data_IF_761959251239
#
_entry.id   IF_761959251239
#
_cell.length_a   1.000
_cell.length_b   1.000
_cell.length_c   1.000
_cell.angle_alpha   90.00
_cell.angle_beta   90.00
_cell.angle_gamma   90.00
#
_symmetry.space_group_name_H-M   'P 1'
#
loop_
_entity.id
_entity.type
_entity.pdbx_description
1 polymer ?
#
# COMPACT_ATOMS: atom_id res chain seq x y z
N UNK A 1 10.49 -4.06 -0.48
CA UNK A 1 10.98 -4.11 -1.51
C UNK A 1 11.22 -2.51 -1.55
N UNK A 2 10.18 -1.49 -1.73
CA UNK A 2 10.45 0.17 -1.99
C UNK A 2 11.87 0.22 -0.70
N UNK A 3 11.57 -0.20 0.48
CA UNK A 3 12.44 0.46 1.26
C UNK A 3 13.97 -0.29 1.07
N UNK A 4 14.47 -1.46 0.12
CA UNK A 4 15.22 -1.57 -0.77
C UNK A 4 16.15 -0.64 -1.47
N UNK A 5 15.05 -0.09 -2.55
CA UNK A 5 15.69 1.11 -3.41
C UNK A 5 15.78 2.26 -2.68
N UNK A 6 15.28 2.53 -2.13
CA UNK A 6 15.58 3.92 -1.18
C UNK A 6 17.27 3.74 -0.53
N UNK A 7 17.55 2.40 -0.12
CA UNK A 7 18.82 1.88 0.53
C UNK A 7 20.04 2.15 -0.59
N UNK A 8 19.27 1.67 -1.59
CA UNK A 8 19.89 1.58 -2.87
C UNK A 8 20.34 3.44 -3.31
N UNK A 9 19.32 3.93 -3.41
CA UNK A 9 19.33 5.55 -4.09
C UNK A 9 20.12 6.21 -3.01
N UNK A 10 20.67 5.71 -1.56
CA UNK A 10 20.93 6.54 -0.67
C UNK A 10 22.71 6.40 -0.89
N UNK A 11 23.02 4.77 -1.03
CA UNK A 11 23.96 4.61 -0.82
C UNK A 11 25.09 4.67 -2.37
N UNK A 12 23.99 5.16 -3.51
CA UNK A 12 24.75 6.10 -4.68
C UNK A 12 24.61 7.15 -4.60
N UNK A 13 24.12 7.50 -3.71
CA UNK A 13 24.06 9.04 -3.56
C UNK A 13 22.87 9.85 -4.52
N UNK A 14 22.11 9.08 -4.74
CA UNK A 14 21.02 9.37 -5.67
C UNK A 14 19.79 10.20 -5.01
N UNK A 15 19.59 11.69 -5.43
CA UNK A 15 18.35 12.24 -4.28
C UNK A 15 17.18 11.71 -4.46
N UNK A 16 16.28 11.44 -3.93
CA UNK A 16 14.87 11.10 -3.85
C UNK A 16 14.02 12.13 -3.01
N UNK A 17 13.33 12.64 -3.52
CA UNK A 17 12.41 12.70 -4.85
C UNK A 17 13.17 13.09 -5.48
N UNK A 18 13.99 14.04 -5.79
CA UNK A 18 14.59 14.85 -6.73
C UNK A 18 15.05 14.27 -7.68
N UNK A 19 15.72 13.41 -7.70
CA UNK A 19 16.65 12.61 -8.92
C UNK A 19 15.74 11.29 -9.38
N UNK A 20 14.97 11.15 -8.25
CA UNK A 20 14.29 9.34 -8.57
C UNK A 20 12.91 9.09 -7.38
N UNK A 21 11.99 9.30 -7.95
CA UNK A 21 10.82 9.08 -7.36
C UNK A 21 10.64 7.64 -7.02
N UNK A 22 10.26 7.36 -5.47
CA UNK A 22 9.62 5.51 -4.91
C UNK A 22 8.24 5.96 -5.16
N UNK A 23 6.93 4.83 -5.19
CA UNK A 23 6.04 4.65 -4.86
C UNK A 23 6.24 3.17 -4.44
N UNK A 24 5.96 2.94 -3.01
CA UNK A 24 5.74 1.59 -2.64
C UNK A 24 4.47 0.89 -2.80
N UNK A 25 3.40 -0.11 -2.08
CA UNK A 25 2.57 -0.76 -2.13
C UNK A 25 2.27 -1.48 -1.15
N UNK A 26 1.38 -1.35 -0.63
CA UNK A 26 0.70 -1.87 0.68
C UNK A 26 0.37 -0.60 1.89
N UNK A 27 1.10 0.54 1.88
CA UNK A 27 0.57 1.51 2.98
C UNK A 27 1.34 0.56 4.14
N UNK A 28 2.26 0.18 4.84
CA UNK A 28 2.23 -0.92 5.89
C UNK A 28 2.95 0.46 6.65
N UNK A 29 3.36 -0.12 8.20
CA UNK A 29 3.97 0.89 9.15
C UNK A 29 5.14 1.05 8.36
N UNK A 30 5.76 0.55 7.98
CA UNK A 30 7.43 0.63 7.52
C UNK A 30 7.76 2.07 6.36
N UNK A 31 6.56 2.54 5.88
CA UNK A 31 6.61 3.61 4.98
C UNK A 31 7.03 4.48 5.73
N UNK A 32 6.21 4.60 7.09
CA UNK A 32 6.62 5.97 7.96
C UNK A 32 8.01 5.95 8.59
N UNK A 33 8.65 5.06 8.84
CA UNK A 33 9.56 4.61 9.24
C UNK A 33 11.08 4.82 8.57
N UNK A 34 10.75 4.97 7.22
CA UNK A 34 11.93 5.43 6.57
C UNK A 34 12.34 6.74 6.63
N UNK A 35 13.61 7.16 6.02
CA UNK A 35 13.99 8.51 5.56
C UNK A 35 14.58 8.65 4.25
N UNK A 36 13.58 9.46 3.29
CA UNK A 36 12.98 10.07 3.16
C UNK A 36 11.09 9.21 3.61
N UNK A 37 10.33 9.15 3.99
CA UNK A 37 9.30 8.91 4.19
C UNK A 37 8.62 8.21 2.78
N UNK A 38 8.41 6.60 2.72
CA UNK A 38 7.73 6.66 1.53
C UNK A 38 6.08 6.64 1.19
N UNK A 39 5.91 6.83 -0.10
CA UNK A 39 4.68 7.36 -0.84
C UNK A 39 4.48 5.75 -1.02
N UNK A 40 3.12 5.48 -1.06
CA UNK A 40 2.54 4.17 -0.55
C UNK A 40 1.65 4.29 -1.37
N UNK A 41 0.96 3.13 -1.98
CA UNK A 41 -0.80 2.72 -2.52
C UNK A 41 -1.25 2.08 -1.33
N UNK A 42 -2.09 2.73 -1.06
CA UNK A 42 -2.97 2.34 0.03
C UNK A 42 -4.39 1.31 -0.54
N UNK A 43 -3.43 -0.43 0.10
CA UNK A 43 -5.04 -0.87 -1.05
C UNK A 43 -6.12 -1.38 0.37
N UNK A 44 -6.23 -0.87 1.06
CA UNK A 44 -7.04 -0.93 2.33
C UNK A 44 -7.24 -2.14 2.91
N UNK A 45 -5.91 -2.87 3.25
CA UNK A 45 -5.93 -4.03 3.67
C UNK A 45 -7.26 -4.47 4.96
N UNK A 46 -7.54 -3.70 5.71
CA UNK A 46 -8.37 -3.63 7.01
C UNK A 46 -9.68 -3.76 5.70
N UNK A 47 -10.18 -2.75 5.45
CA UNK A 47 -11.74 -3.20 4.45
C UNK A 47 -11.53 -4.55 3.68
N UNK A 48 -10.87 -4.85 3.29
CA UNK A 48 -10.96 -6.36 2.58
C UNK A 48 -10.59 -7.51 3.75
N UNK A 49 -10.44 -7.43 4.42
CA UNK A 49 -10.05 -8.13 5.27
C UNK A 49 -11.60 -8.47 6.23
N UNK A 50 -12.38 -7.12 6.46
CA UNK A 50 -13.64 -6.78 7.09
C UNK A 50 -14.49 -7.27 6.23
N UNK A 51 -14.86 -7.21 4.81
CA UNK A 51 -15.43 -7.53 3.98
C UNK A 51 -15.57 -9.17 3.56
N UNK A 52 -14.31 -9.49 3.62
CA UNK A 52 -14.16 -10.63 3.38
C UNK A 52 -14.83 -11.64 4.15
N UNK A 53 -14.48 -11.80 5.70
CA UNK A 53 -15.00 -12.15 6.53
C UNK A 53 -16.51 -11.75 6.93
N UNK A 54 -16.96 -10.60 6.44
CA UNK A 54 -18.90 -10.87 5.97
C UNK A 54 -19.02 -11.50 5.01
N UNK A 55 -18.61 -11.02 3.74
CA UNK A 55 -19.28 -11.75 3.03
C UNK A 55 -19.48 -13.61 3.51
N UNK A 56 -18.04 -14.02 3.67
CA UNK A 56 -17.95 -15.54 4.09
C UNK A 56 -19.05 -15.80 5.03
N UNK A 57 -19.37 -15.09 6.06
CA UNK A 57 -20.13 -15.24 6.82
C UNK A 57 -21.66 -15.57 6.24
N UNK A 58 -21.98 -14.75 5.63
CA UNK A 58 -23.33 -14.96 4.27
C UNK A 58 -23.60 -15.69 3.85
N UNK A 59 -22.37 -16.08 3.23
CA UNK A 59 -22.15 -17.25 2.01
C UNK A 59 -22.32 -18.74 2.83
N UNK A 60 -21.97 -18.82 4.15
CA UNK A 60 -22.20 -20.04 5.11
C UNK A 60 -23.73 -19.87 5.64
N UNK A 61 -24.35 -18.55 5.77
CA UNK A 61 -26.11 -18.45 5.95
C UNK A 61 -26.50 -18.47 4.94
N UNK A 62 -26.04 -19.24 3.99
CA UNK A 62 -27.18 -19.53 2.55
C UNK A 62 -27.51 -18.53 1.39
N UNK A 63 -26.68 -17.46 2.26
CA UNK A 63 -27.16 -15.77 0.89
C UNK A 63 -26.12 -16.11 -0.10
N UNK A 64 -26.59 -15.67 -1.21
CA UNK A 64 -26.26 -15.60 -2.40
C UNK A 64 -25.50 -14.14 -2.77
N UNK A 65 -23.77 -14.14 -2.93
CA UNK A 65 -23.28 -12.78 -2.69
C UNK A 65 -22.64 -12.60 -4.32
N UNK A 66 -22.33 -11.39 -4.77
CA UNK A 66 -21.31 -11.00 -5.84
C UNK A 66 -20.68 -12.31 -5.75
N UNK A 67 -19.70 -12.78 -6.68
CA UNK A 67 -18.83 -13.25 -7.35
C UNK A 67 -17.32 -12.53 -6.81
N UNK A 68 -17.55 -10.97 -7.01
CA UNK A 68 -16.29 -10.55 -7.27
C UNK A 68 -16.82 -8.73 -6.18
N UNK A 69 -15.98 -8.93 -5.62
CA UNK A 69 -16.50 -7.63 -4.68
C UNK A 69 -14.57 -6.77 -4.95
N UNK A 70 -14.71 -5.14 -5.18
CA UNK A 70 -13.66 -4.98 -5.67
C UNK A 70 -13.81 -3.32 -4.52
N UNK A 71 -12.37 -3.16 -4.00
CA UNK A 71 -11.86 -1.96 -2.89
C UNK A 71 -11.12 -1.05 -4.00
N UNK A 72 -11.34 0.30 -4.06
CA UNK A 72 -10.15 1.13 -4.73
C UNK A 72 -9.21 1.67 -3.59
N UNK A 73 -8.01 1.25 -3.67
CA UNK A 73 -7.32 1.53 -3.59
C UNK A 73 -7.11 3.28 -3.34
N UNK A 74 -5.99 3.79 -2.90
CA UNK A 74 -5.78 5.64 -2.96
C UNK A 74 -3.99 5.49 -2.62
N UNK A 75 -3.48 6.61 -3.19
CA UNK A 75 -2.12 6.85 -3.27
C UNK A 75 -2.01 8.00 -1.65
N UNK A 76 -1.00 7.57 -0.79
CA UNK A 76 -0.62 7.88 0.10
C UNK A 76 0.44 8.99 0.06
N UNK A 77 0.25 10.03 -0.49
CA UNK A 77 1.62 10.98 -0.83
C UNK A 77 2.36 11.15 0.20
N UNK A 78 3.68 11.04 0.29
CA UNK A 78 4.73 11.04 1.23
C UNK A 78 5.70 11.73 0.68
N UNK A 79 7.15 11.85 1.56
CA UNK A 79 8.40 12.71 1.12
C UNK A 79 9.13 11.83 -0.61
N UNK A 80 9.04 10.93 -0.81
CA UNK A 80 9.56 10.09 -2.08
C UNK A 80 9.01 10.66 -3.47
N UNK A 81 7.65 11.42 -3.34
CA UNK A 81 7.16 11.32 -4.85
C UNK A 81 6.83 13.30 -4.30
N UNK A 82 7.11 13.98 -5.72
CA UNK A 82 7.06 15.16 -5.89
C UNK A 82 5.69 15.33 -5.89
#
# INVERSE_FOLDING_TARGET
MAMGAIRFARTRHISVPKDMQIIGYNNTVLTTCSYPELTSMDNKIATISNQSVSILLEVLDGKQMPQKTVVSGEIIKRETTR
#
